data_IF_279383121760
#
_entry.id   IF_279383121760
#
_cell.length_a   1.000
_cell.length_b   1.000
_cell.length_c   1.000
_cell.angle_alpha   90.00
_cell.angle_beta   90.00
_cell.angle_gamma   90.00
#
_symmetry.space_group_name_H-M   'P 1'
#
loop_
_entity.id
_entity.type
_entity.pdbx_description
1 polymer ?
#
# COMPACT_ATOMS: atom_id res chain seq x y z
N UNK A 1 18.62 56.51 62.66
CA UNK A 1 17.99 56.69 60.93
C UNK A 1 18.34 54.85 60.58
N UNK A 2 17.23 54.44 59.83
CA UNK A 2 16.76 53.02 59.51
C UNK A 2 15.69 52.95 58.83
N UNK A 3 14.38 53.40 58.60
CA UNK A 3 13.27 53.80 57.99
C UNK A 3 13.28 54.22 56.83
N UNK A 4 13.45 55.44 56.26
CA UNK A 4 13.70 55.87 55.20
C UNK A 4 14.00 55.11 54.09
N UNK A 5 14.95 54.35 54.32
CA UNK A 5 15.98 53.42 53.12
C UNK A 5 15.12 52.42 52.77
N UNK A 6 14.09 52.08 54.04
CA UNK A 6 13.63 50.88 53.55
C UNK A 6 12.64 50.63 52.67
N UNK A 7 11.38 51.77 52.82
CA UNK A 7 10.66 52.60 52.08
C UNK A 7 10.45 52.97 50.57
N UNK A 8 11.83 53.35 50.61
CA UNK A 8 12.41 53.30 49.04
C UNK A 8 12.84 52.88 48.15
N UNK A 9 13.18 50.91 48.79
CA UNK A 9 13.62 49.88 48.69
C UNK A 9 12.50 48.84 47.82
N UNK A 10 11.31 49.02 48.92
CA UNK A 10 9.82 48.74 48.68
C UNK A 10 9.03 49.22 47.28
N UNK A 11 9.45 50.51 47.32
CA UNK A 11 8.49 51.11 46.51
C UNK A 11 9.65 51.36 44.70
N UNK A 12 10.81 50.80 44.72
CA UNK A 12 11.37 50.35 43.53
C UNK A 12 11.13 48.88 43.47
N UNK A 13 10.61 48.33 44.22
CA UNK A 13 10.61 46.50 44.03
C UNK A 13 9.29 46.62 43.37
N UNK A 14 8.30 47.61 43.82
CA UNK A 14 7.17 47.42 43.65
C UNK A 14 6.75 48.18 42.11
N UNK A 15 7.78 48.97 42.13
CA UNK A 15 7.66 49.62 40.12
C UNK A 15 8.43 49.03 38.93
N UNK A 16 8.58 47.60 39.98
CA UNK A 16 9.95 47.01 38.75
C UNK A 16 8.89 45.64 38.90
N UNK A 17 8.18 45.25 39.42
CA UNK A 17 7.05 44.67 39.15
C UNK A 17 5.92 44.72 38.81
N UNK A 18 5.69 45.58 38.09
CA UNK A 18 4.38 46.95 37.45
C UNK A 18 4.84 47.09 35.89
N UNK A 19 6.64 46.98 35.96
CA UNK A 19 7.27 47.20 34.59
C UNK A 19 7.12 45.86 33.60
N UNK A 20 7.44 44.55 34.67
CA UNK A 20 7.36 42.97 33.70
C UNK A 20 5.78 42.70 33.48
N UNK A 21 5.18 43.53 33.72
CA UNK A 21 3.09 42.82 33.03
C UNK A 21 3.26 43.59 31.57
N UNK A 22 4.02 44.67 31.81
CA UNK A 22 3.52 45.27 30.37
C UNK A 22 4.31 44.73 28.95
N UNK A 23 5.16 43.20 29.23
CA UNK A 23 5.85 43.00 27.96
C UNK A 23 5.40 41.57 27.07
N UNK A 24 5.08 40.93 27.98
CA UNK A 24 4.88 39.05 27.74
C UNK A 24 3.44 39.45 26.53
N UNK A 25 3.91 39.59 25.68
CA UNK A 25 2.87 39.21 24.20
C UNK A 25 3.54 38.01 24.09
N UNK A 26 2.26 36.67 25.14
CA UNK A 26 3.03 35.20 24.94
C UNK A 26 2.47 35.07 23.25
N UNK A 27 2.91 34.52 23.00
CA UNK A 27 2.39 33.86 21.29
C UNK A 27 1.69 32.62 21.56
N UNK A 28 0.30 33.41 20.86
CA UNK A 28 -0.62 32.26 21.45
C UNK A 28 -0.14 30.78 20.59
N UNK A 29 0.18 29.59 20.86
CA UNK A 29 0.37 28.51 20.03
C UNK A 29 -0.45 28.05 19.67
N UNK A 30 -0.78 28.29 18.12
CA UNK A 30 -1.67 28.03 17.61
C UNK A 30 -1.60 25.93 17.64
N UNK A 31 -2.23 25.56 18.49
CA UNK A 31 -2.21 24.33 18.37
C UNK A 31 -3.05 23.69 17.21
N UNK A 32 -2.22 23.26 16.22
CA UNK A 32 -3.23 22.72 14.79
C UNK A 32 -3.86 21.68 15.43
N UNK A 33 -5.34 21.47 15.42
CA UNK A 33 -6.45 20.21 15.75
C UNK A 33 -6.07 19.02 14.54
N UNK A 34 -4.81 18.74 14.69
CA UNK A 34 -4.08 17.79 14.14
C UNK A 34 -5.87 17.17 13.84
N UNK A 35 -6.48 16.78 13.88
CA UNK A 35 -7.98 15.65 13.71
C UNK A 35 -6.64 14.42 13.13
N UNK A 36 -6.64 14.23 13.81
CA UNK A 36 -6.04 12.54 13.18
C UNK A 36 -7.92 12.08 13.14
N UNK A 37 -7.56 11.84 11.09
CA UNK A 37 -8.02 11.40 10.37
C UNK A 37 -7.74 10.05 10.74
N UNK A 38 -8.70 9.12 11.28
CA UNK A 38 -8.49 7.84 11.54
C UNK A 38 -8.01 7.15 10.17
N UNK A 39 -6.72 7.04 9.79
CA UNK A 39 -6.69 6.46 8.71
C UNK A 39 -7.65 5.53 8.05
N UNK A 40 -8.44 5.29 7.46
CA UNK A 40 -9.72 5.01 6.77
C UNK A 40 -9.38 3.09 6.62
N UNK A 41 -10.34 2.92 6.34
CA UNK A 41 -10.84 1.50 7.03
C UNK A 41 -11.68 0.73 6.22
N UNK A 42 -11.34 -0.34 5.39
CA UNK A 42 -12.41 -1.09 4.90
C UNK A 42 -13.52 -2.10 5.67
N UNK A 43 -14.76 -1.28 5.37
CA UNK A 43 -15.67 -2.04 5.81
C UNK A 43 -16.14 -3.77 5.89
N UNK A 44 -16.41 -4.28 7.05
CA UNK A 44 -16.28 -5.98 6.85
C UNK A 44 -15.14 -6.64 7.32
N UNK A 45 -13.46 -5.70 6.82
CA UNK A 45 -12.50 -6.38 6.88
C UNK A 45 -12.20 -6.13 8.70
N UNK A 46 -11.08 -7.55 9.41
CA UNK A 46 -10.78 -7.29 11.18
C UNK A 46 -9.75 -6.86 11.57
N UNK A 47 -8.86 -6.94 10.12
CA UNK A 47 -7.55 -6.90 10.24
C UNK A 47 -6.59 -6.14 8.65
N UNK A 48 -5.54 -5.50 9.09
CA UNK A 48 -4.66 -5.01 7.75
C UNK A 48 -3.25 -5.48 8.82
N UNK A 49 -2.59 -5.22 7.48
CA UNK A 49 -1.23 -4.96 7.70
C UNK A 49 -0.57 -3.66 6.31
N UNK A 50 0.28 -3.00 7.39
CA UNK A 50 1.27 -2.01 6.56
C UNK A 50 2.06 -2.69 5.70
N UNK A 51 2.30 -2.19 4.20
CA UNK A 51 3.41 -2.40 3.51
C UNK A 51 4.13 -1.60 3.02
N UNK A 52 5.46 -1.47 3.21
CA UNK A 52 6.21 0.04 2.89
C UNK A 52 7.01 -0.65 1.72
N UNK A 53 6.84 0.68 0.40
CA UNK A 53 7.33 -0.20 -0.66
C UNK A 53 8.65 0.75 -0.83
N UNK A 54 9.73 0.60 -1.20
CA UNK A 54 10.92 1.87 -1.11
C UNK A 54 10.58 1.64 -2.60
N UNK A 55 11.42 3.50 -2.75
CA UNK A 55 11.39 4.18 -3.96
C UNK A 55 11.89 3.74 -5.07
N UNK A 56 11.61 3.92 -6.26
CA UNK A 56 12.85 3.14 -7.49
C UNK A 56 13.86 4.08 -7.93
N UNK A 57 14.76 3.51 -7.75
CA UNK A 57 15.97 3.77 -8.47
C UNK A 57 16.14 4.68 -9.45
N UNK A 58 15.33 4.32 -10.52
CA UNK A 58 14.99 5.08 -12.13
C UNK A 58 14.17 5.94 -11.97
N UNK A 59 13.77 6.86 -11.46
CA UNK A 59 12.95 7.89 -10.54
C UNK A 59 11.54 7.32 -10.25
N UNK A 60 10.63 8.46 -10.28
CA UNK A 60 9.21 7.91 -10.10
C UNK A 60 8.64 7.33 -11.21
N UNK A 61 8.23 6.33 -10.45
CA UNK A 61 6.89 5.60 -11.39
C UNK A 61 5.80 5.43 -11.40
N UNK A 62 4.85 5.17 -11.93
CA UNK A 62 3.63 5.17 -11.67
C UNK A 62 2.91 3.57 -12.14
N UNK A 63 1.77 3.20 -12.00
CA UNK A 63 1.01 2.03 -12.27
C UNK A 63 1.61 0.80 -12.19
N UNK A 64 2.95 0.49 -11.39
CA UNK A 64 3.69 -0.47 -11.62
C UNK A 64 3.23 -2.02 -11.27
N UNK A 65 3.61 -2.85 -11.40
CA UNK A 65 3.15 -3.99 -10.59
C UNK A 65 4.23 -4.48 -9.38
N UNK A 66 3.87 -5.09 -8.33
CA UNK A 66 4.55 -5.14 -6.94
C UNK A 66 4.41 -6.79 -6.75
N UNK A 67 5.15 -7.23 -6.39
CA UNK A 67 5.20 -8.72 -6.18
C UNK A 67 4.97 -9.04 -4.56
N UNK A 68 4.09 -9.72 -3.94
CA UNK A 68 4.06 -9.66 -2.69
C UNK A 68 3.51 -11.12 -2.29
N UNK A 69 3.81 -11.92 -1.86
CA UNK A 69 3.66 -13.25 -1.43
C UNK A 69 3.29 -13.19 0.19
N UNK A 70 1.81 -13.78 0.13
CA UNK A 70 1.09 -14.04 1.78
C UNK A 70 1.09 -15.24 2.27
N UNK A 71 1.57 -15.63 3.27
CA UNK A 71 1.60 -16.17 3.98
C UNK A 71 0.34 -16.89 5.23
N UNK A 72 -0.48 -18.08 4.41
CA UNK A 72 -1.59 -17.72 5.82
C UNK A 72 -0.56 -18.45 7.28
N UNK A 73 0.38 -18.66 7.10
CA UNK A 73 0.59 -19.32 8.64
C UNK A 73 1.27 -18.20 9.40
N UNK A 74 2.26 -17.76 10.61
CA UNK A 74 3.13 -17.41 11.12
C UNK A 74 4.78 -17.27 10.63
N UNK A 75 5.34 -16.36 10.60
CA UNK A 75 6.44 -15.54 10.55
C UNK A 75 6.38 -14.72 10.56
N UNK A 76 8.15 -13.82 10.05
CA UNK A 76 8.52 -12.41 10.02
C UNK A 76 7.92 -11.94 8.63
N UNK A 77 7.55 -10.68 8.52
CA UNK A 77 6.96 -9.76 7.56
C UNK A 77 8.40 -8.99 7.14
N UNK A 78 9.26 -9.49 5.71
CA UNK A 78 10.06 -8.76 5.13
C UNK A 78 10.22 -8.59 3.86
N UNK A 79 10.33 -7.25 2.84
CA UNK A 79 10.87 -7.64 1.35
C UNK A 79 9.41 -8.17 0.87
N UNK A 80 9.30 -8.59 0.10
CA UNK A 80 7.53 -9.50 -0.49
C UNK A 80 6.95 -9.83 0.54
N UNK A 81 7.55 -10.14 1.48
CA UNK A 81 6.91 -11.28 2.10
C UNK A 81 5.74 -11.09 3.45
N UNK A 82 4.42 -11.41 3.43
CA UNK A 82 3.58 -10.95 4.87
C UNK A 82 2.84 -12.21 5.12
N UNK A 83 3.13 -12.65 6.63
CA UNK A 83 2.50 -13.35 7.02
C UNK A 83 1.22 -13.22 7.85
N UNK A 84 0.44 -14.01 8.01
CA UNK A 84 -0.91 -13.27 8.76
C UNK A 84 -1.33 -13.90 9.60
N UNK A 85 -0.60 -15.21 10.00
CA UNK A 85 -0.70 -15.71 11.38
C UNK A 85 -2.36 -16.72 11.46
N UNK A 86 -2.65 -17.09 10.40
CA UNK A 86 -3.93 -17.98 10.25
C UNK A 86 -5.28 -17.33 10.27
N UNK A 87 -4.90 -15.96 10.43
CA UNK A 87 -6.52 -15.03 10.16
C UNK A 87 -7.25 -14.26 9.46
N UNK A 88 -6.22 -14.33 7.44
CA UNK A 88 -7.11 -15.00 6.66
C UNK A 88 -8.03 -16.22 6.27
N UNK A 89 -8.64 -16.13 5.17
CA UNK A 89 -9.02 -17.50 4.64
C UNK A 89 -7.72 -18.44 4.53
N UNK A 90 -8.35 -19.76 3.84
CA UNK A 90 -7.06 -20.55 3.78
C UNK A 90 -7.30 -20.22 2.24
N UNK A 91 -8.09 -19.77 1.23
CA UNK A 91 -8.73 -20.00 -0.05
C UNK A 91 -7.60 -18.28 -0.56
N UNK A 92 -7.19 -17.65 0.37
CA UNK A 92 -6.66 -16.46 0.34
C UNK A 92 -8.04 -15.39 -0.63
N UNK A 93 -9.00 -15.79 -0.89
CA UNK A 93 -10.15 -15.07 -0.95
C UNK A 93 -10.52 -13.97 -0.13
N UNK A 94 -10.05 -13.53 0.89
CA UNK A 94 -11.09 -12.17 1.65
C UNK A 94 -9.54 -11.00 1.59
N UNK A 95 -8.28 -11.21 1.18
CA UNK A 95 -7.18 -10.31 0.74
C UNK A 95 -7.66 -9.24 -0.04
N UNK A 96 -7.07 -8.17 0.54
CA UNK A 96 -7.45 -6.76 -0.40
C UNK A 96 -6.26 -5.70 0.24
N UNK A 97 -6.27 -5.14 -1.21
CA UNK A 97 -4.75 -4.21 -0.78
C UNK A 97 -5.21 -2.95 -1.34
N UNK A 98 -4.93 -1.75 -0.47
CA UNK A 98 -5.54 -0.21 -0.65
C UNK A 98 -4.09 0.43 -0.75
N UNK A 99 -4.07 1.88 -1.32
CA UNK A 99 -3.24 2.97 -0.85
C UNK A 99 -3.04 3.19 0.21
N UNK A 100 -2.30 3.92 0.73
CA UNK A 100 -1.56 4.11 2.08
C UNK A 100 -2.85 5.11 3.15
N UNK A 101 -3.83 5.56 2.07
CA UNK A 101 -5.15 6.44 2.63
C UNK A 101 -5.90 4.98 3.43
N UNK A 102 -5.87 3.62 3.15
CA UNK A 102 -6.37 2.25 3.54
C UNK A 102 -8.41 2.63 3.14
N UNK A 103 -8.39 3.14 2.09
CA UNK A 103 -9.61 2.83 1.43
C UNK A 103 -9.84 2.75 -0.14
N UNK A 104 -8.64 3.29 -0.45
CA UNK A 104 -8.41 3.15 -1.80
C UNK A 104 -8.22 2.00 -2.95
N UNK A 105 -8.61 0.67 -2.81
CA UNK A 105 -8.66 -0.44 -3.80
C UNK A 105 -7.49 -0.40 -4.68
N UNK A 106 -6.46 -1.08 -4.80
CA UNK A 106 -5.80 -1.32 -5.56
C UNK A 106 -6.26 -2.69 -6.18
N UNK A 107 -5.92 -2.75 -7.65
CA UNK A 107 -6.23 -3.68 -8.52
C UNK A 107 -4.88 -4.63 -8.63
N UNK A 108 -4.89 -6.00 -8.45
CA UNK A 108 -3.81 -7.06 -7.91
C UNK A 108 -4.67 -8.16 -8.57
N UNK A 109 -3.73 -9.67 -9.00
CA UNK A 109 -3.48 -10.42 -9.82
C UNK A 109 -3.20 -11.72 -8.48
N UNK A 110 -3.32 -12.82 -8.70
CA UNK A 110 -2.95 -14.13 -8.38
C UNK A 110 -2.51 -14.66 -8.88
N UNK A 111 -0.99 -14.89 -8.97
CA UNK A 111 0.08 -15.39 -9.41
C UNK A 111 -0.13 -17.07 -9.82
N UNK A 112 -0.21 -17.50 -8.47
CA UNK A 112 -0.13 -18.64 -7.71
C UNK A 112 -0.84 -18.72 -6.45
N UNK A 113 -1.20 -19.96 -6.39
CA UNK A 113 -1.87 -20.13 -4.94
C UNK A 113 -1.71 -21.59 -3.89
N UNK A 114 -1.45 -21.82 -2.83
CA UNK A 114 -1.43 -23.20 -2.01
C UNK A 114 -2.24 -22.96 -1.61
N UNK A 115 -3.49 -23.73 -1.48
CA UNK A 115 -4.48 -23.12 -0.16
C UNK A 115 -3.63 -23.69 1.04
N UNK A 116 -4.03 -22.60 2.55
CA UNK A 116 -3.71 -22.80 3.73
C UNK A 116 -2.32 -22.55 3.66
N UNK A 117 -1.24 -22.34 2.87
CA UNK A 117 0.23 -22.14 3.05
C UNK A 117 0.36 -20.74 2.38
N UNK A 118 0.65 -20.36 1.06
CA UNK A 118 0.80 -19.29 0.60
C UNK A 118 0.17 -18.85 -1.14
N UNK A 119 -0.30 -17.67 -1.30
CA UNK A 119 -0.49 -16.89 -2.37
C UNK A 119 0.46 -15.89 -2.95
N UNK A 120 1.08 -15.51 -3.72
CA UNK A 120 1.71 -14.62 -4.55
C UNK A 120 1.06 -14.02 -5.18
N UNK A 121 1.35 -12.48 -5.26
CA UNK A 121 -0.07 -11.57 -5.80
C UNK A 121 1.07 -10.37 -6.32
N UNK A 122 0.61 -10.47 -7.65
CA UNK A 122 0.82 -8.67 -7.86
C UNK A 122 -0.18 -7.83 -7.73
N UNK A 123 0.40 -6.59 -7.37
CA UNK A 123 -0.56 -5.06 -6.96
C UNK A 123 -0.03 -4.06 -7.68
N UNK A 124 -1.14 -3.84 -8.62
CA UNK A 124 -0.83 -2.52 -9.59
C UNK A 124 -0.60 -1.47 -8.37
N UNK A 125 0.52 -0.86 -8.10
CA UNK A 125 0.78 0.60 -7.20
C UNK A 125 0.87 2.10 -8.31
N UNK A 126 -0.56 2.63 -8.08
CA UNK A 126 -0.59 3.95 -8.87
C UNK A 126 0.66 5.05 -8.72
N UNK A 127 1.53 4.91 -8.06
CA UNK A 127 2.78 5.69 -7.62
C UNK A 127 3.52 5.28 -6.48
N UNK A 128 4.70 5.02 -7.00
CA UNK A 128 5.92 4.65 -6.08
C UNK A 128 6.98 5.51 -6.40
N UNK A 129 7.62 6.48 -5.54
CA UNK A 129 8.22 7.46 -5.53
C UNK A 129 9.52 6.92 -5.71
N UNK A 130 10.48 8.40 -5.95
CA UNK A 130 12.02 8.32 -6.61
C UNK A 130 12.45 7.72 -5.04
N UNK A 131 13.96 6.87 -5.13
CA UNK A 131 14.32 6.86 -3.87
C UNK A 131 14.63 7.34 -3.68
N UNK A 132 15.34 7.89 -1.70
CA UNK A 132 14.98 7.37 -0.60
C UNK A 132 13.55 7.24 -0.04
N UNK A 133 12.54 8.04 -1.21
CA UNK A 133 11.10 8.05 -1.05
C UNK A 133 10.15 6.54 -0.89
N UNK A 134 9.46 6.49 0.09
CA UNK A 134 8.32 5.38 0.22
C UNK A 134 6.76 5.36 0.10
N UNK A 135 6.43 4.77 -0.68
CA UNK A 135 4.81 4.34 -0.72
C UNK A 135 4.30 3.11 0.49
N UNK A 136 3.33 3.34 0.93
CA UNK A 136 2.66 2.43 1.89
C UNK A 136 1.37 1.99 1.09
N UNK A 137 1.01 0.96 1.32
CA UNK A 137 -0.13 -0.09 1.20
C UNK A 137 -0.48 -0.47 2.21
N UNK A 138 -1.73 -0.79 2.26
CA UNK A 138 -2.58 -1.78 3.12
C UNK A 138 -2.92 -3.20 2.50
N UNK A 139 -2.79 -4.00 3.04
CA UNK A 139 -3.08 -5.54 3.33
C UNK A 139 -4.26 -6.05 4.24
N UNK A 140 -5.40 -5.93 3.54
CA UNK A 140 -6.84 -5.94 4.47
C UNK A 140 -6.99 -7.66 4.54
N UNK A 141 -7.25 -8.62 5.54
CA UNK A 141 -7.50 -10.02 5.60
C UNK A 141 -8.77 -9.97 7.17
N UNK A 142 -9.63 -10.88 6.98
CA UNK A 142 -10.24 -11.33 8.04
C UNK A 142 -11.58 -10.99 7.55
N UNK A 143 -11.93 -10.95 6.51
CA UNK A 143 -13.14 -10.97 5.82
C UNK A 143 -14.01 -12.44 5.43
N UNK A 144 -14.87 -12.62 6.24
CA UNK A 144 -15.06 -14.50 5.61
C UNK A 144 -16.17 -14.31 4.46
N UNK A 145 -16.69 -12.86 4.31
CA UNK A 145 -17.79 -12.94 3.21
C UNK A 145 -17.22 -12.78 2.00
N UNK A 146 -16.06 -12.18 2.18
CA UNK A 146 -15.32 -11.39 0.83
C UNK A 146 -15.12 -12.61 -0.55
N UNK A 147 -15.25 -12.40 -1.56
CA UNK A 147 -14.95 -13.53 -2.91
C UNK A 147 -13.61 -12.49 -3.17
N UNK A 148 -12.65 -13.02 -4.34
CA UNK A 148 -12.00 -12.97 -4.87
C UNK A 148 -12.06 -11.69 -5.36
N UNK A 149 -11.18 -10.36 -5.62
CA UNK A 149 -11.21 -10.04 -7.00
C UNK A 149 -9.55 -9.58 -7.66
N UNK A 150 -8.95 -11.04 -7.60
CA UNK A 150 -8.35 -10.91 -8.94
C UNK A 150 -8.51 -11.18 -10.59
N UNK A 151 -8.05 -9.87 -10.72
CA UNK A 151 -8.18 -9.33 -12.11
C UNK A 151 -6.87 -9.38 -13.07
N UNK A 152 -6.41 -10.04 -13.67
CA UNK A 152 -4.95 -9.63 -14.65
C UNK A 152 -5.21 -8.38 -15.43
N UNK A 153 -6.44 -8.63 -16.06
CA UNK A 153 -6.45 -7.28 -17.76
C UNK A 153 -6.35 -6.06 -16.87
N UNK A 154 -7.25 -5.89 -15.49
CA UNK A 154 -6.79 -4.58 -14.16
C UNK A 154 -5.69 -4.20 -14.33
N UNK A 155 -4.97 -5.11 -13.69
CA UNK A 155 -3.76 -5.03 -13.00
C UNK A 155 -2.15 -5.18 -14.11
N UNK A 156 -2.76 -5.86 -15.56
CA UNK A 156 -0.93 -5.55 -16.05
C UNK A 156 -1.92 -4.94 -17.53
N UNK A 157 -0.39 -3.87 -18.09
CA UNK A 157 -0.78 -3.77 -19.44
C UNK A 157 -1.18 -3.89 -20.54
N UNK A 158 -0.80 -5.35 -20.58
CA UNK A 158 -1.21 -6.76 -21.16
C UNK A 158 -1.23 -8.19 -20.52
N UNK A 159 -2.35 -8.79 -20.80
CA UNK A 159 -2.20 -9.87 -20.15
C UNK A 159 -3.45 -11.04 -20.71
N UNK A 160 -2.86 -12.09 -20.24
CA UNK A 160 -3.39 -13.56 -20.94
C UNK A 160 -3.05 -14.63 -20.11
N UNK A 161 -3.92 -15.29 -19.09
CA UNK A 161 -3.98 -16.41 -19.06
C UNK A 161 -4.06 -17.98 -19.68
N UNK A 162 -3.77 -17.69 -20.71
CA UNK A 162 -4.08 -18.41 -21.92
C UNK A 162 -5.20 -19.56 -21.20
N UNK A 163 -6.22 -19.21 -20.94
CA UNK A 163 -7.27 -20.47 -20.72
C UNK A 163 -7.80 -20.84 -22.36
N UNK A 164 -7.86 -19.54 -23.22
CA UNK A 164 -8.27 -20.11 -24.86
C UNK A 164 -7.30 -19.28 -25.40
N UNK A 165 -7.59 -19.07 -26.90
CA UNK A 165 -6.26 -18.27 -27.83
C UNK A 165 -7.51 -16.73 -27.59
N UNK A 166 -7.38 -15.64 -27.11
CA UNK A 166 -7.60 -14.50 -27.84
C UNK A 166 -7.35 -13.68 -28.90
N UNK A 167 -8.41 -13.92 -30.04
CA UNK A 167 -8.26 -13.39 -31.20
C UNK A 167 -7.84 -12.06 -31.08
N UNK A 168 -8.81 -11.00 -29.58
CA UNK A 168 -8.71 -9.77 -30.07
C UNK A 168 -7.57 -9.16 -29.22
N UNK A 169 -6.65 -9.88 -28.51
CA UNK A 169 -5.21 -9.52 -27.90
C UNK A 169 -4.08 -10.32 -29.05
N UNK A 170 -4.28 -11.61 -29.60
CA UNK A 170 -2.79 -12.21 -30.80
C UNK A 170 -3.37 -12.75 -31.61
N UNK A 171 -2.70 -12.41 -32.91
CA UNK A 171 -3.12 -12.47 -34.29
C UNK A 171 -2.53 -13.96 -34.49
N UNK A 172 -2.85 -14.83 -35.91
CA UNK A 172 -2.45 -15.84 -35.93
C UNK A 172 -1.29 -15.71 -37.48
N UNK A 173 0.45 -16.08 -36.75
CA UNK A 173 0.95 -16.11 -38.35
C UNK A 173 0.13 -16.23 -39.51
N UNK A 174 0.47 -14.97 -40.61
CA UNK A 174 -0.28 -15.80 -41.93
C UNK A 174 0.79 -16.87 -42.38
N UNK A 175 -0.12 -17.49 -43.64
CA UNK A 175 0.13 -18.64 -43.62
C UNK A 175 1.29 -19.40 -44.45
N UNK A 176 2.54 -18.80 -44.09
CA UNK A 176 4.13 -18.80 -44.10
C UNK A 176 4.75 -20.03 -43.41
N UNK A 177 4.75 -20.18 -42.27
CA UNK A 177 5.93 -19.93 -41.21
C UNK A 177 5.42 -20.89 -39.61
N UNK A 178 4.08 -20.79 -39.70
CA UNK A 178 3.70 -22.06 -38.80
C UNK A 178 2.34 -22.80 -39.16
N UNK A 179 2.35 -23.87 -38.77
CA UNK A 179 1.32 -24.91 -38.85
C UNK A 179 -0.14 -24.57 -38.40
N UNK A 180 0.28 -23.81 -37.25
CA UNK A 180 -1.04 -23.96 -35.99
C UNK A 180 -0.64 -23.46 -34.76
N UNK A 181 -1.83 -23.62 -33.70
CA UNK A 181 -1.57 -23.18 -32.32
C UNK A 181 -2.18 -24.38 -31.23
N UNK A 182 -1.77 -23.95 -29.92
CA UNK A 182 -2.75 -25.05 -29.36
C UNK A 182 -2.69 -24.04 -28.02
N UNK A 183 -3.81 -24.00 -27.10
CA UNK A 183 -3.24 -23.55 -25.72
C UNK A 183 -4.47 -24.53 -24.79
N UNK A 184 -3.22 -24.95 -23.96
CA UNK A 184 -3.99 -25.62 -22.66
C UNK A 184 -2.99 -25.75 -21.58
N UNK A 185 -3.48 -25.96 -20.50
CA UNK A 185 -2.56 -26.16 -19.05
C UNK A 185 -2.28 -24.30 -18.78
N UNK A 186 -2.65 -23.33 -19.36
CA UNK A 186 -2.29 -21.58 -19.58
C UNK A 186 -1.25 -21.51 -20.48
N UNK A 187 -0.95 -22.30 -20.99
CA UNK A 187 0.46 -22.57 -21.71
C UNK A 187 -0.09 -22.05 -23.47
N UNK A 188 0.20 -20.98 -24.74
CA UNK A 188 0.30 -21.40 -25.62
C UNK A 188 1.26 -21.93 -26.38
N UNK A 189 0.86 -23.00 -27.23
CA UNK A 189 2.04 -23.61 -28.03
C UNK A 189 1.74 -22.81 -29.55
N UNK A 190 3.08 -22.72 -30.20
CA UNK A 190 3.14 -22.68 -31.59
C UNK A 190 3.60 -23.65 -32.39
N UNK A 191 3.08 -24.26 -33.15
CA UNK A 191 3.57 -25.28 -34.42
C UNK A 191 4.20 -24.81 -35.50
N UNK A 192 5.36 -25.02 -36.05
CA UNK A 192 5.91 -25.09 -37.46
C UNK A 192 5.54 -26.42 -38.21
N UNK A 193 5.58 -26.01 -39.43
CA UNK A 193 5.88 -26.99 -39.97
C UNK A 193 6.45 -26.83 -41.93
N UNK A 194 7.28 -27.23 -42.40
CA UNK A 194 7.61 -27.28 -43.50
C UNK A 194 6.41 -28.16 -44.14
N UNK A 195 5.78 -27.27 -44.67
CA UNK A 195 4.95 -27.96 -46.22
C UNK A 195 6.04 -28.88 -47.23
#
# INVERSE_FOLDING_TARGET
MKMSKLKKWLVCLLLFLLLFSIGFSYPQQIREVITSVGEGWLSGWQYRKSHEIQGSTAGAVTDYQVKIIVYYGSGSSSGEVVYLNGKCRSDFGDIRFTTGNGETLLSYWIEEKVDADHAVFWVKVPNIPANPGKTTIYIYYGNPYASSQSDGDDTFLLFDHFETFNSSKWTTPGSGTYSGYSVSNSILDLYSGLY
#
